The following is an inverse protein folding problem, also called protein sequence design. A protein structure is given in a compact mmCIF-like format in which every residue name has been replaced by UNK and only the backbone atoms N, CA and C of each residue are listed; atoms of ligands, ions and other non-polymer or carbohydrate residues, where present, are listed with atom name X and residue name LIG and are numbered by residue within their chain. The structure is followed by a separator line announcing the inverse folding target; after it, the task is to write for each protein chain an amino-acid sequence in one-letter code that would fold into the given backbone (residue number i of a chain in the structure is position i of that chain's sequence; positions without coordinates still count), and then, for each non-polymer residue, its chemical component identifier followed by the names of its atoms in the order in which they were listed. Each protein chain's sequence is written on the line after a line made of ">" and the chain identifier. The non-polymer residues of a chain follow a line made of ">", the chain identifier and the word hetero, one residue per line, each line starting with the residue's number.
data_IF_212204096442
#
_entry.id   IF_212204096442
#
_cell.length_a   1.000
_cell.length_b   1.000
_cell.length_c   1.000
_cell.angle_alpha   90.00
_cell.angle_beta   90.00
_cell.angle_gamma   90.00
#
_symmetry.space_group_name_H-M   'P 1'
#
loop_
_entity.id
_entity.type
_entity.pdbx_description
1 polymer ?
#
# COMPACT_ATOMS: atom_id res chain seq x y z
N UNK A 1 35.73 -30.36 28.55
CA UNK A 1 35.59 -29.47 26.81
C UNK A 1 33.92 -29.83 26.66
N UNK A 2 33.40 -28.47 27.09
CA UNK A 2 31.81 -28.25 26.54
C UNK A 2 31.51 -27.73 25.57
N UNK A 3 31.57 -28.64 24.27
CA UNK A 3 30.96 -28.51 22.82
C UNK A 3 29.38 -27.39 22.62
N UNK A 4 29.25 -25.72 22.49
CA UNK A 4 28.24 -24.86 22.72
C UNK A 4 27.89 -25.40 21.10
N UNK A 5 27.13 -26.15 20.93
CA UNK A 5 26.91 -25.92 19.81
C UNK A 5 25.48 -24.34 19.40
N UNK A 6 26.24 -23.80 18.32
CA UNK A 6 25.47 -22.73 17.81
C UNK A 6 24.11 -23.09 17.23
N UNK A 7 22.75 -22.44 18.56
CA UNK A 7 21.11 -22.04 17.36
C UNK A 7 20.96 -21.66 16.56
N UNK A 8 21.26 -21.77 15.64
CA UNK A 8 20.42 -21.68 14.47
C UNK A 8 19.26 -20.96 14.42
N UNK A 9 18.96 -20.06 14.89
CA UNK A 9 17.86 -19.27 14.62
C UNK A 9 17.50 -19.12 13.14
N UNK A 10 16.87 -19.96 12.38
CA UNK A 10 15.91 -20.32 11.14
C UNK A 10 15.12 -19.03 10.99
N UNK A 11 14.55 -18.04 11.10
CA UNK A 11 13.98 -16.79 10.94
C UNK A 11 12.79 -17.86 9.98
N UNK A 12 11.56 -18.03 9.78
CA UNK A 12 11.05 -18.95 9.04
C UNK A 12 10.67 -17.75 8.13
N UNK A 13 10.97 -18.11 6.88
CA UNK A 13 10.37 -17.04 5.76
C UNK A 13 9.32 -16.70 5.64
N UNK A 14 8.65 -15.84 5.44
CA UNK A 14 7.07 -15.00 5.59
C UNK A 14 6.92 -16.36 4.43
N UNK A 15 5.38 -16.64 4.13
CA UNK A 15 4.77 -17.52 3.63
C UNK A 15 4.15 -17.27 2.32
N UNK A 16 4.29 -15.55 2.06
CA UNK A 16 4.25 -14.71 0.80
C UNK A 16 5.78 -15.25 -0.32
N UNK A 17 6.57 -15.40 0.53
CA UNK A 17 8.20 -15.57 0.09
C UNK A 17 8.06 -17.41 -0.09
N UNK A 18 7.48 -18.12 0.45
CA UNK A 18 7.07 -19.27 0.36
C UNK A 18 6.44 -20.55 -0.16
N UNK A 19 4.75 -19.50 -0.50
CA UNK A 19 3.77 -19.96 -1.27
C UNK A 19 3.86 -19.41 -2.30
N UNK A 20 2.77 -19.40 -3.61
CA UNK A 20 2.32 -19.18 -4.46
C UNK A 20 0.69 -18.54 -4.36
N UNK A 21 0.56 -17.55 -4.78
CA UNK A 21 -0.63 -16.82 -4.05
C UNK A 21 -2.08 -17.37 -4.50
N UNK A 22 -2.03 -18.08 -5.36
CA UNK A 22 -3.10 -19.15 -5.08
C UNK A 22 -3.32 -19.90 -4.09
N UNK A 23 -2.40 -19.95 -3.27
CA UNK A 23 -2.17 -21.52 -1.94
C UNK A 23 -2.57 -20.29 -0.85
N UNK A 24 -2.34 -19.07 -1.21
CA UNK A 24 -2.58 -18.65 0.27
C UNK A 24 -4.05 -18.62 0.42
N UNK A 25 -4.03 -18.54 2.34
CA UNK A 25 -5.64 -18.87 2.67
C UNK A 25 -5.99 -17.22 2.63
N UNK A 26 -7.58 -17.17 3.19
CA UNK A 26 -7.93 -15.65 3.18
C UNK A 26 -7.51 -14.80 4.42
N UNK A 27 -7.21 -15.62 5.21
CA UNK A 27 -6.02 -14.75 6.85
C UNK A 27 -5.36 -14.39 5.89
N UNK A 28 -4.32 -14.89 5.16
CA UNK A 28 -2.58 -14.46 4.61
C UNK A 28 -2.70 -13.31 3.73
N UNK A 29 -3.92 -13.33 2.79
CA UNK A 29 -4.33 -12.19 2.19
C UNK A 29 -4.74 -11.27 2.64
N UNK A 30 -6.06 -11.44 3.83
CA UNK A 30 -5.74 -10.13 4.66
C UNK A 30 -4.77 -9.97 5.17
N UNK A 31 -3.69 -10.47 5.60
CA UNK A 31 -2.41 -10.49 6.51
C UNK A 31 -1.50 -8.85 5.29
N UNK A 32 -1.65 -10.00 3.88
CA UNK A 32 -0.72 -8.78 2.64
C UNK A 32 -1.46 -7.53 2.76
N UNK A 33 -3.02 -7.74 2.78
CA UNK A 33 -3.43 -6.52 2.56
C UNK A 33 -3.24 -5.21 3.77
N UNK A 34 -2.94 -5.53 4.89
CA UNK A 34 -3.28 -5.13 6.03
C UNK A 34 -1.90 -4.90 7.39
N UNK A 35 -1.25 -5.45 7.38
CA UNK A 35 -0.13 -6.10 8.06
C UNK A 35 1.45 -6.55 7.92
N UNK A 36 1.53 -6.34 6.15
CA UNK A 36 2.50 -6.60 5.41
C UNK A 36 3.93 -5.10 5.90
N UNK A 37 4.64 -5.97 5.22
CA UNK A 37 5.96 -4.56 4.76
C UNK A 37 5.11 -3.86 4.07
N UNK A 38 4.18 -3.91 2.91
CA UNK A 38 3.23 -3.43 2.20
C UNK A 38 2.29 -2.46 2.42
N UNK A 39 1.64 -2.76 3.60
CA UNK A 39 0.78 -2.56 4.11
C UNK A 39 0.59 -1.95 5.62
N UNK A 40 -0.09 -0.83 6.18
CA UNK A 40 -0.17 -0.80 7.81
C UNK A 40 -1.56 0.36 8.19
N UNK A 41 -1.65 0.17 9.01
CA UNK A 41 -2.82 0.86 9.76
C UNK A 41 -2.91 2.12 10.15
N UNK A 42 -3.17 2.89 10.00
CA UNK A 42 -3.31 4.26 10.79
C UNK A 42 -3.65 3.70 12.37
N UNK A 43 -2.95 4.56 13.55
CA UNK A 43 -3.23 4.26 14.95
C UNK A 43 -3.92 5.33 15.35
N UNK A 44 -3.95 6.53 14.36
CA UNK A 44 -4.84 7.80 14.91
C UNK A 44 -5.70 8.26 14.35
N UNK A 45 -6.73 8.24 14.89
CA UNK A 45 -8.49 8.84 14.56
C UNK A 45 -8.87 7.82 13.86
N UNK A 46 -9.45 7.81 13.09
CA UNK A 46 -10.68 6.63 12.04
C UNK A 46 -9.21 6.28 11.23
N UNK A 47 -9.63 4.46 11.83
CA UNK A 47 -8.83 3.22 10.89
C UNK A 47 -8.89 3.65 9.80
N UNK A 48 -7.35 4.06 8.87
CA UNK A 48 -7.29 3.88 7.69
C UNK A 48 -5.99 2.14 7.75
N UNK A 49 -5.83 1.97 6.75
CA UNK A 49 -5.24 1.22 5.75
C UNK A 49 -4.69 1.90 4.79
N UNK A 50 -3.34 1.91 4.77
CA UNK A 50 -2.66 2.97 3.85
C UNK A 50 -1.78 1.42 3.41
N UNK A 51 -1.16 1.40 2.21
CA UNK A 51 -0.82 0.00 1.22
C UNK A 51 0.03 1.01 -0.02
N UNK A 52 1.22 0.02 -0.62
CA UNK A 52 1.52 0.07 -1.80
C UNK A 52 0.52 -0.76 -2.73
N UNK A 53 0.00 -0.70 -3.40
CA UNK A 53 -0.59 -0.49 -4.29
C UNK A 53 -0.33 -1.55 -5.44
N UNK A 54 0.85 -0.99 -6.00
CA UNK A 54 1.62 -1.77 -7.21
C UNK A 54 2.69 -2.90 -7.12
N UNK A 55 3.09 -2.84 -5.52
CA UNK A 55 3.79 -3.81 -5.28
C UNK A 55 2.68 -5.58 -5.42
N UNK A 56 3.43 -6.13 -5.83
CA UNK A 56 3.56 -7.42 -6.50
C UNK A 56 2.61 -8.31 -5.28
N UNK A 57 2.63 -8.15 -4.40
CA UNK A 57 2.35 -8.91 -3.34
C UNK A 57 1.05 -8.34 -2.90
N UNK A 58 0.56 -7.08 -3.31
CA UNK A 58 -0.48 -6.73 -2.98
C UNK A 58 -1.54 -7.11 -4.28
N UNK A 59 -0.59 -6.46 -5.30
CA UNK A 59 -1.81 -6.88 -6.60
C UNK A 59 -2.18 -8.55 -6.45
N UNK A 60 -1.32 -9.48 -6.48
CA UNK A 60 -1.38 -10.98 -6.18
C UNK A 60 -2.55 -11.60 -5.26
N UNK A 61 -2.67 -10.82 -3.89
CA UNK A 61 -3.87 -10.75 -2.55
C UNK A 61 -5.12 -9.94 -3.36
N UNK A 62 -4.86 -9.00 -4.09
CA UNK A 62 -6.05 -8.22 -4.65
C UNK A 62 -6.64 -9.19 -5.65
N UNK A 63 -6.00 -9.93 -6.43
CA UNK A 63 -6.67 -10.77 -7.97
C UNK A 63 -6.84 -11.45 -7.23
N UNK A 64 -6.47 -12.44 -6.24
CA UNK A 64 -7.13 -13.62 -5.53
C UNK A 64 -8.71 -13.42 -4.64
N UNK A 65 -8.13 -12.28 -4.11
CA UNK A 65 -9.91 -11.49 -3.69
C UNK A 65 -10.67 -11.84 -4.59
N UNK A 66 -10.67 -10.81 -6.04
CA UNK A 66 -11.74 -11.37 -6.99
C UNK A 66 -11.73 -12.68 -7.43
N UNK A 67 -11.36 -13.34 -7.05
CA UNK A 67 -11.22 -14.62 -7.76
C UNK A 67 -12.01 -15.12 -6.86
N UNK A 68 -12.24 -14.82 -5.78
CA UNK A 68 -13.22 -15.41 -4.62
C UNK A 68 -14.15 -14.89 -3.48
N UNK A 69 -14.86 -14.16 -4.99
CA UNK A 69 -16.47 -13.80 -4.46
C UNK A 69 -16.97 -14.73 -3.55
N UNK A 70 -17.45 -16.08 -4.21
CA UNK A 70 -18.42 -17.00 -3.19
C UNK A 70 -17.44 -17.36 -1.52
N UNK A 71 -16.90 -16.85 -1.25
CA UNK A 71 -16.33 -16.85 0.19
C UNK A 71 -16.29 -15.83 0.35
N UNK A 72 -16.49 -14.74 -0.10
CA UNK A 72 -15.93 -13.64 0.46
C UNK A 72 -17.67 -12.42 0.99
N UNK A 73 -18.18 -11.98 1.89
CA UNK A 73 -19.22 -11.56 2.26
C UNK A 73 -19.15 -10.44 1.71
N UNK A 74 -18.16 -9.68 1.27
CA UNK A 74 -17.51 -8.19 1.26
C UNK A 74 -16.66 -8.71 0.01
N UNK A 75 -16.85 -9.18 -1.55
CA UNK A 75 -16.04 -8.86 -2.70
C UNK A 75 -15.42 -7.76 -3.11
N UNK A 76 -13.97 -7.53 -3.06
CA UNK A 76 -13.55 -6.74 -3.63
C UNK A 76 -14.18 -5.77 -5.08
N UNK A 77 -13.54 -4.43 -5.09
CA UNK A 77 -14.40 -3.86 -6.20
C UNK A 77 -13.40 -4.30 -7.25
N UNK A 78 -14.45 -4.07 -8.30
CA UNK A 78 -12.88 -4.11 -9.81
C UNK A 78 -12.74 -2.50 -10.03
N UNK A 79 -11.23 -2.29 -9.90
CA UNK A 79 -10.56 -1.15 -10.03
C UNK A 79 -11.17 -0.44 -10.65
N UNK A 80 -11.12 1.15 -10.58
CA UNK A 80 -11.48 1.94 -11.41
C UNK A 80 -10.65 2.11 -12.98
N UNK A 81 -11.62 1.93 -13.98
CA UNK A 81 -10.99 1.65 -15.72
C UNK A 81 -9.98 2.23 -16.20
N UNK A 82 -9.98 3.88 -15.52
CA UNK A 82 -9.10 4.78 -15.48
C UNK A 82 -7.92 4.83 -14.92
N UNK A 83 -7.94 3.99 -13.88
CA UNK A 83 -7.10 3.47 -13.22
C UNK A 83 -6.44 2.48 -13.93
N UNK A 84 -6.83 1.48 -14.54
CA UNK A 84 -6.03 0.22 -14.96
C UNK A 84 -5.26 0.48 -15.75
N UNK A 85 -6.02 1.90 -17.03
CA UNK A 85 -5.27 2.18 -18.31
C UNK A 85 -4.03 2.99 -17.71
N UNK A 86 -3.91 3.83 -16.97
CA UNK A 86 -2.98 4.77 -16.08
C UNK A 86 -1.85 3.98 -15.61
N UNK A 87 -2.21 2.70 -14.94
CA UNK A 87 -1.10 1.77 -14.67
C UNK A 87 -0.43 0.97 -15.72
N UNK A 88 -1.35 0.66 -16.85
CA UNK A 88 -0.80 -0.09 -18.07
C UNK A 88 0.15 1.19 -18.81
N UNK A 89 0.34 2.23 -18.98
CA UNK A 89 1.13 3.13 -19.52
C UNK A 89 1.88 3.54 -18.63
N UNK A 90 2.09 3.98 -17.07
CA UNK A 90 2.50 4.71 -16.08
C UNK A 90 3.79 3.91 -15.15
N UNK A 91 3.06 2.77 -15.13
CA UNK A 91 3.47 2.01 -13.76
C UNK A 91 5.30 1.48 -13.65
N UNK A 92 6.03 1.62 -14.75
CA UNK A 92 7.74 1.51 -14.79
C UNK A 92 8.06 2.90 -14.25
N UNK A 93 7.37 4.49 -14.72
CA UNK A 93 7.92 5.06 -13.89
C UNK A 93 7.18 5.71 -12.26
N UNK A 94 6.18 4.77 -12.05
CA UNK A 94 5.25 5.85 -10.46
C UNK A 94 4.75 4.51 -9.78
N UNK A 95 4.86 4.46 -8.98
CA UNK A 95 3.83 3.65 -8.10
C UNK A 95 2.50 4.34 -7.47
N UNK A 96 1.72 3.76 -6.88
CA UNK A 96 0.50 4.03 -6.12
C UNK A 96 0.75 3.87 -4.88
N UNK A 97 0.31 5.06 -4.15
CA UNK A 97 -0.03 4.78 -2.46
C UNK A 97 -1.77 4.61 -2.61
N UNK A 98 -2.11 3.60 -2.05
CA UNK A 98 -3.31 3.54 -1.70
C UNK A 98 -3.92 3.72 0.00
N UNK A 99 -5.42 4.72 -0.02
CA UNK A 99 -5.71 4.34 1.42
C UNK A 99 -7.14 3.96 1.64
N UNK A 100 -7.59 3.07 1.86
CA UNK A 100 -8.75 2.51 2.52
C UNK A 100 -9.55 3.96 3.73
N UNK A 101 -10.25 4.18 3.40
CA UNK A 101 -11.02 4.66 4.57
C UNK A 101 -12.43 4.87 4.95
N UNK A 102 -13.31 5.30 6.07
CA UNK A 102 -14.69 4.81 6.09
C UNK A 102 -15.59 5.97 5.53
N UNK A 103 -14.90 7.17 5.28
CA UNK A 103 -15.98 7.85 5.02
C UNK A 103 -15.28 8.85 3.97
N UNK A 104 -15.88 8.35 2.37
CA UNK A 104 -15.02 9.19 1.07
C UNK A 104 -15.44 10.27 0.68
N UNK A 105 -16.58 11.24 1.60
CA UNK A 105 -18.00 11.90 1.69
C UNK A 105 -16.72 13.13 1.62
N UNK A 106 -15.44 13.40 2.38
CA UNK A 106 -14.84 15.03 2.28
C UNK A 106 -14.26 15.00 1.14
N UNK A 107 -14.11 13.98 0.37
CA UNK A 107 -12.62 14.24 -1.14
C UNK A 107 -13.96 15.02 -1.76
N UNK A 108 -14.78 15.21 -2.32
CA UNK A 108 -15.65 15.83 -3.12
C UNK A 108 -15.70 17.09 -2.68
N UNK A 109 -15.21 17.60 -1.86
CA UNK A 109 -14.79 19.28 -2.04
C UNK A 109 -13.54 19.79 -2.30
N UNK A 110 -13.15 20.53 -3.77
CA UNK A 110 -12.19 20.93 -4.16
C UNK A 110 -11.32 21.34 -3.44
N UNK A 111 -11.69 22.13 -2.52
CA UNK A 111 -10.63 22.75 -1.33
C UNK A 111 -9.98 21.76 -0.69
N UNK A 112 -10.62 20.65 -0.32
CA UNK A 112 -9.85 19.25 0.73
C UNK A 112 -9.12 18.53 -0.88
N UNK A 113 -9.61 18.48 -1.81
CA UNK A 113 -8.67 17.48 -2.65
C UNK A 113 -7.27 18.60 -3.25
N UNK A 114 -7.64 19.74 -3.39
CA UNK A 114 -6.43 20.82 -3.58
C UNK A 114 -5.18 20.90 -2.52
N UNK A 115 -5.86 20.86 -1.52
CA UNK A 115 -4.99 20.54 0.10
C UNK A 115 -3.79 19.35 0.09
N UNK A 116 -5.12 18.17 0.00
CA UNK A 116 -4.27 16.82 -0.26
C UNK A 116 -3.16 16.58 -1.44
N UNK A 117 -3.44 17.58 -3.02
CA UNK A 117 -2.59 17.82 -3.70
C UNK A 117 -1.32 18.30 -2.96
N UNK A 118 -1.18 19.65 -2.68
CA UNK A 118 -0.45 20.21 -2.09
C UNK A 118 0.15 19.97 -0.62
N UNK A 119 -0.65 18.89 0.14
CA UNK A 119 0.09 19.00 1.59
C UNK A 119 0.73 17.11 1.83
N UNK A 120 0.54 16.77 0.36
CA UNK A 120 0.89 15.19 0.72
C UNK A 120 2.25 14.83 0.13
N UNK A 121 3.01 14.65 0.16
CA UNK A 121 4.36 14.28 0.07
C UNK A 121 5.07 12.88 0.26
N UNK A 122 5.91 12.42 -0.37
CA UNK A 122 6.73 11.18 -0.14
C UNK A 122 8.04 12.14 0.34
N UNK A 123 8.46 11.37 0.90
CA UNK A 123 10.36 11.53 1.65
C UNK A 123 11.04 11.06 1.35
N UNK A 124 12.41 11.20 1.12
CA UNK A 124 13.70 9.79 0.46
C UNK A 124 14.61 10.75 1.34
N UNK A 125 14.84 10.70 2.48
CA UNK A 125 15.83 11.29 2.96
C UNK A 125 15.78 12.64 3.39
N UNK A 126 16.82 13.18 2.43
CA UNK A 126 16.45 14.60 2.37
C UNK A 126 15.28 15.28 1.50
N UNK A 127 14.87 14.59 0.57
CA UNK A 127 14.71 15.03 -0.66
C UNK A 127 12.94 14.65 -0.84
N UNK A 128 12.17 15.44 -0.90
CA UNK A 128 10.66 16.05 -1.09
C UNK A 128 9.67 15.48 -2.55
N UNK A 129 9.04 14.64 -2.52
CA UNK A 129 8.07 14.47 -4.11
C UNK A 129 6.79 14.73 -3.89
N UNK A 130 5.95 15.55 -4.59
CA UNK A 130 4.57 15.66 -4.38
C UNK A 130 4.58 14.37 -4.88
N UNK A 131 2.63 14.33 -5.27
CA UNK A 131 1.89 13.42 -5.59
C UNK A 131 1.99 14.19 -7.49
N UNK A 132 1.81 13.15 -8.19
CA UNK A 132 2.06 13.17 -9.51
C UNK A 132 -0.15 13.74 -10.07
N UNK A 133 -0.63 12.63 -9.29
CA UNK A 133 -1.92 12.52 -9.85
C UNK A 133 -2.65 12.01 -8.83
N UNK A 134 -4.19 11.67 -8.57
CA UNK A 134 -4.48 10.96 -8.02
C UNK A 134 -5.94 10.22 -8.48
N UNK A 135 -6.45 8.85 -7.98
CA UNK A 135 -8.02 8.61 -8.12
C UNK A 135 -9.06 8.72 -7.03
N UNK A 136 -9.54 9.73 -6.86
CA UNK A 136 -10.45 9.66 -5.80
C UNK A 136 -11.07 8.42 -5.75
N UNK A 137 -11.50 8.14 -4.44
CA UNK A 137 -12.95 7.06 -4.18
C UNK A 137 -14.30 7.28 -4.77
N UNK A 138 -14.57 6.17 -5.15
CA UNK A 138 -15.80 6.16 -5.43
C UNK A 138 -17.13 5.22 -4.58
N UNK A 139 -18.35 5.04 -4.91
CA UNK A 139 -18.79 4.28 -4.30
C UNK A 139 -19.08 2.57 -4.34
N UNK A 140 -18.04 2.47 -5.77
CA UNK A 140 -18.11 1.07 -6.34
C UNK A 140 -16.79 1.07 -6.06
N UNK A 141 -15.30 2.19 -6.47
CA UNK A 141 -13.81 1.76 -5.64
C UNK A 141 -13.72 2.50 -4.45
N UNK A 142 -13.78 2.36 -3.25
CA UNK A 142 -14.40 3.18 -1.98
C UNK A 142 -12.59 3.61 -1.51
N UNK A 143 -11.64 3.32 -3.01
CA UNK A 143 -10.11 3.64 -1.84
C UNK A 143 -9.43 5.04 -2.80
N UNK A 144 -8.65 5.48 -2.20
CA UNK A 144 -7.99 6.78 -2.42
C UNK A 144 -6.72 6.71 -3.15
N UNK A 145 -6.39 6.60 -4.47
CA UNK A 145 -4.87 6.35 -5.12
C UNK A 145 -4.25 7.67 -5.00
N UNK A 146 -3.09 7.52 -4.48
CA UNK A 146 -2.39 8.67 -4.72
C UNK A 146 -0.89 8.56 -5.39
N UNK A 147 -0.53 9.15 -6.44
CA UNK A 147 0.65 8.42 -7.55
C UNK A 147 1.53 8.97 -7.21
N UNK A 148 2.92 8.49 -7.21
CA UNK A 148 4.17 8.89 -6.38
C UNK A 148 5.20 8.67 -7.82
N UNK A 149 6.68 9.20 -8.32
CA UNK A 149 7.19 9.03 -8.56
C UNK A 149 8.00 7.41 -8.37
N UNK A 150 8.39 6.39 -9.15
CA UNK A 150 9.55 5.66 -8.70
C UNK A 150 10.84 6.16 -8.61
N UNK A 151 10.85 6.78 -7.15
CA UNK A 151 12.49 7.77 -6.69
C UNK A 151 12.97 7.25 -5.89
N UNK A 152 12.56 6.01 -4.88
CA UNK A 152 12.73 5.07 -4.01
C UNK A 152 13.81 4.34 -4.42
N UNK A 153 15.12 3.75 -4.19
CA UNK A 153 16.06 2.97 -4.54
C UNK A 153 16.55 1.54 -3.45
N UNK A 154 16.99 0.57 -3.94
CA UNK A 154 17.13 -0.38 -2.60
C UNK A 154 18.03 0.07 -2.12
N UNK A 155 18.80 0.95 -2.08
CA UNK A 155 20.18 1.60 -1.00
C UNK A 155 19.15 2.57 0.29
N UNK A 156 18.16 3.17 -0.38
CA UNK A 156 17.16 4.03 0.79
C UNK A 156 16.53 3.03 2.10
N UNK A 157 17.06 3.89 2.98
CA UNK A 157 16.56 3.05 3.98
C UNK A 157 15.48 3.15 4.62
N UNK A 158 14.20 4.24 4.55
CA UNK A 158 12.72 4.50 4.39
C UNK A 158 12.44 5.49 3.91
N UNK A 159 10.92 5.43 3.44
CA UNK A 159 10.55 6.37 2.77
C UNK A 159 9.30 6.48 3.55
N UNK A 160 9.27 7.81 4.10
CA UNK A 160 7.76 8.51 4.52
C UNK A 160 7.34 9.64 3.88
N UNK A 161 5.68 8.97 3.92
CA UNK A 161 4.77 10.12 3.51
C UNK A 161 4.16 10.55 4.09
N UNK A 162 3.99 12.02 4.00
CA UNK A 162 3.09 13.02 5.28
C UNK A 162 1.77 13.32 3.96
N UNK A 163 0.76 12.76 4.43
CA UNK A 163 -0.53 12.75 3.62
C UNK A 163 -1.21 13.37 4.71
N UNK A 164 -2.76 14.76 3.76
CA UNK A 164 -3.40 15.42 4.09
C UNK A 164 -4.57 14.44 3.76
N UNK A 165 -5.46 13.52 4.11
CA UNK A 165 -6.86 12.78 4.06
C UNK A 165 -7.71 13.73 4.52
N UNK A 166 -8.42 14.42 3.06
CA UNK A 166 -9.63 15.25 3.62
C UNK A 166 -10.52 14.33 3.98
N UNK A 167 -11.54 15.04 4.61
CA UNK A 167 -13.08 14.75 5.29
C UNK A 167 -12.66 13.81 6.50
N UNK A 168 -11.19 13.83 7.34
CA UNK A 168 -11.24 12.90 8.35
C UNK A 168 -10.94 14.00 9.23
N UNK A 169 -11.42 14.21 10.56
CA UNK A 169 -11.70 14.92 11.88
C UNK A 169 -10.13 15.16 12.22
N UNK A 170 -8.73 14.63 11.88
CA UNK A 170 -7.66 14.52 11.90
C UNK A 170 -6.80 13.99 10.61
N UNK A 171 -6.97 15.20 9.49
CA UNK A 171 -6.44 14.72 8.07
C UNK A 171 -5.16 14.04 8.04
N UNK A 172 -4.38 14.45 9.12
CA UNK A 172 -2.74 14.91 8.60
C UNK A 172 -2.39 13.04 9.14
N UNK A 173 -1.45 12.43 8.47
CA UNK A 173 -0.70 11.16 8.79
C UNK A 173 0.29 10.86 7.86
N UNK A 174 1.57 10.44 8.91
CA UNK A 174 2.37 10.20 8.55
C UNK A 174 2.78 8.82 8.78
N UNK A 175 3.26 8.10 7.77
CA UNK A 175 3.34 6.47 7.58
C UNK A 175 4.88 5.86 6.63
N UNK A 176 5.75 5.53 7.47
CA UNK A 176 6.93 4.97 7.27
C UNK A 176 7.12 3.71 6.94
N UNK A 177 7.66 3.03 5.79
CA UNK A 177 8.39 1.75 4.93
C UNK A 177 9.60 2.00 5.13
N UNK A 178 9.92 0.74 5.66
CA UNK A 178 11.69 0.43 5.56
C UNK A 178 11.78 -0.17 4.64
N UNK A 179 12.66 0.38 3.59
CA UNK A 179 12.98 -0.08 1.97
C UNK A 179 13.75 -1.84 2.45
N UNK A 180 14.21 -1.73 3.07
CA UNK A 180 14.82 -3.15 3.08
C UNK A 180 13.71 -4.76 3.17
N UNK A 181 12.41 -4.12 3.86
CA UNK A 181 11.52 -5.03 3.75
C UNK A 181 10.39 -5.22 3.01
N UNK A 182 10.78 -4.26 1.68
CA UNK A 182 9.60 -4.08 0.69
C UNK A 182 10.21 -5.48 -0.08
N UNK A 183 11.29 -6.49 -0.20
CA UNK A 183 11.58 -7.04 -1.44
C UNK A 183 10.60 -8.20 -1.23
N UNK A 184 10.25 -8.49 -2.34
CA UNK A 184 9.78 -9.86 -2.77
C UNK A 184 10.43 -10.59 -3.68
N UNK A 185 10.63 -12.06 -3.47
CA UNK A 185 11.24 -12.31 -4.35
C UNK A 185 12.81 -11.77 -4.67
N UNK A 186 13.22 -11.20 -4.12
CA UNK A 186 14.32 -10.43 -4.27
C UNK A 186 14.84 -9.70 -4.77
N UNK A 187 13.59 -8.55 -5.38
CA UNK A 187 13.46 -7.66 -5.71
C UNK A 187 12.33 -6.45 -4.84
N UNK A 188 12.89 -5.33 -4.95
CA UNK A 188 11.91 -3.91 -4.94
C UNK A 188 10.85 -3.55 -5.37
N UNK A 189 9.75 -4.02 -4.46
CA UNK A 189 8.78 -3.55 -4.92
C UNK A 189 7.58 -2.97 -3.93
N UNK A 190 6.94 -1.89 -5.06
CA UNK A 190 6.61 -0.69 -4.24
C UNK A 190 5.22 -0.05 -5.22
#
# INVERSE_FOLDING_TARGET
>A
MHALLPLFFFLAQPFWETKPPEAWTDAEIQTVRTESPWAQRTNEGPVAVIYLATAAPIEHAEAELRLRPKKNPHPMPEPDPDYVEYLSDHRAENFVLAITYPTPAGLGDARESKRMEEESVMLIGKKSYGIIGHFPPTPSDPVLRLIFPRAVKPGDKTVLFRLYLGGLKFPEREIEFRVKDLSYQGKLEM
#
